data_IF_003337182637
#
_entry.id   IF_003337182637
#
_cell.length_a   1.000
_cell.length_b   1.000
_cell.length_c   1.000
_cell.angle_alpha   90.00
_cell.angle_beta   90.00
_cell.angle_gamma   90.00
#
_symmetry.space_group_name_H-M   'P 1'
#
loop_
_entity.id
_entity.type
_entity.pdbx_description
1 polymer ?
#
# COMPACT_ATOMS: atom_id res chain seq x y z
N UNK A 1 11.13 -37.18 12.98
CA UNK A 1 10.39 -35.83 12.90
C UNK A 1 9.87 -35.56 11.73
N UNK A 2 8.62 -35.85 11.92
CA UNK A 2 7.43 -35.81 10.42
C UNK A 2 7.16 -34.68 9.91
N UNK A 3 7.27 -34.75 8.39
CA UNK A 3 7.33 -33.08 7.87
C UNK A 3 5.56 -33.29 7.48
N UNK A 4 4.72 -32.95 8.03
CA UNK A 4 3.53 -32.61 8.05
C UNK A 4 3.69 -32.10 6.68
N UNK A 5 3.75 -32.89 5.52
CA UNK A 5 2.52 -32.46 4.07
C UNK A 5 1.09 -31.83 4.67
N UNK A 6 0.64 -31.00 4.77
CA UNK A 6 -0.02 -29.99 4.23
C UNK A 6 -0.46 -30.32 2.51
N UNK A 7 -1.42 -31.04 2.12
CA UNK A 7 -1.96 -30.65 1.12
C UNK A 7 -2.62 -30.06 0.90
N UNK A 8 -1.74 -28.51 -0.21
CA UNK A 8 -1.96 -27.43 -0.24
C UNK A 8 -3.71 -27.75 -0.98
N UNK A 9 -4.07 -26.58 -0.75
CA UNK A 9 -5.57 -26.53 -0.70
C UNK A 9 -5.58 -25.64 -2.73
N UNK A 10 -6.20 -26.70 -3.15
CA UNK A 10 -6.51 -25.94 -4.76
C UNK A 10 -7.46 -25.24 -4.57
N UNK A 11 -6.40 -23.77 -4.78
CA UNK A 11 -7.60 -22.26 -5.71
C UNK A 11 -7.81 -21.82 -6.56
N UNK A 12 -9.35 -21.20 -6.90
CA UNK A 12 -9.20 -21.34 -8.10
C UNK A 12 -9.78 -19.81 -7.73
N UNK A 13 -9.49 -18.51 -9.13
CA UNK A 13 -10.45 -17.51 -9.15
C UNK A 13 -11.60 -17.45 -8.99
N UNK A 14 -12.27 -18.32 -9.79
CA UNK A 14 -13.67 -18.72 -9.93
C UNK A 14 -14.29 -18.70 -8.37
N UNK A 15 -13.93 -18.67 -7.73
CA UNK A 15 -14.42 -19.24 -6.16
C UNK A 15 -13.72 -18.02 -5.38
N UNK A 16 -13.48 -17.18 -5.82
CA UNK A 16 -12.78 -15.51 -5.08
C UNK A 16 -13.89 -14.92 -5.04
N UNK A 17 -13.62 -13.79 -4.12
CA UNK A 17 -15.01 -12.86 -3.78
C UNK A 17 -14.40 -11.45 -3.61
N UNK A 18 -14.18 -10.24 -3.50
CA UNK A 18 -13.88 -9.37 -3.33
C UNK A 18 -14.81 -7.94 -2.38
N UNK A 19 -15.17 -8.32 -1.17
CA UNK A 19 -15.88 -7.21 -0.82
C UNK A 19 -15.19 -6.03 0.68
N UNK A 20 -15.63 -5.13 1.12
CA UNK A 20 -15.37 -4.31 1.81
C UNK A 20 -15.37 -5.44 3.68
N UNK A 21 -14.55 -5.06 4.52
CA UNK A 21 -14.58 -5.70 5.46
C UNK A 21 -14.29 -4.64 6.58
N UNK A 22 -14.56 -5.26 8.06
CA UNK A 22 -14.22 -4.69 8.91
C UNK A 22 -12.70 -4.49 9.36
N UNK A 23 -12.08 -3.21 9.96
CA UNK A 23 -10.43 -4.03 11.05
C UNK A 23 -10.68 -4.77 11.51
N UNK A 24 -11.92 -5.25 12.47
CA UNK A 24 -11.25 -6.37 13.23
C UNK A 24 -10.58 -7.98 12.60
N UNK A 25 -11.07 -7.81 11.06
CA UNK A 25 -10.92 -9.38 10.75
C UNK A 25 -9.52 -8.70 9.70
N UNK A 26 -9.92 -7.47 9.16
CA UNK A 26 -8.44 -7.31 7.95
C UNK A 26 -7.13 -6.90 8.64
N UNK A 27 -7.62 -6.23 9.70
CA UNK A 27 -6.04 -5.76 10.53
C UNK A 27 -5.04 -7.24 11.25
N UNK A 28 -5.74 -7.77 11.64
CA UNK A 28 -4.84 -9.32 12.08
C UNK A 28 -4.65 -9.61 11.16
N UNK A 29 -5.10 -10.10 10.26
CA UNK A 29 -4.85 -11.23 8.50
C UNK A 29 -3.25 -10.26 8.27
N UNK A 30 -3.62 -8.71 8.11
CA UNK A 30 -2.51 -7.96 7.53
C UNK A 30 -1.38 -7.93 8.43
N UNK A 31 -1.45 -8.23 9.71
CA UNK A 31 -0.73 -8.29 10.87
C UNK A 31 0.43 -9.51 10.72
N UNK A 32 -0.71 -10.80 10.68
CA UNK A 32 -0.10 -11.98 10.37
C UNK A 32 0.64 -12.28 8.93
N UNK A 33 0.53 -11.59 8.55
CA UNK A 33 0.46 -11.79 6.50
C UNK A 33 1.44 -11.04 5.72
N UNK A 34 1.75 -9.85 6.22
CA UNK A 34 2.39 -8.82 5.79
C UNK A 34 3.74 -8.60 6.22
N UNK A 35 4.54 -8.59 5.47
CA UNK A 35 6.12 -8.50 5.58
C UNK A 35 6.46 -6.99 6.63
N UNK A 36 5.51 -6.18 6.87
CA UNK A 36 5.61 -4.72 7.86
C UNK A 36 5.27 -5.14 9.19
N UNK A 37 3.98 -6.46 9.80
CA UNK A 37 3.89 -6.80 10.70
C UNK A 37 2.90 -5.43 11.48
N UNK A 38 2.45 -4.71 10.47
CA UNK A 38 1.48 -3.36 10.94
C UNK A 38 0.85 -3.01 9.97
N UNK A 39 -0.51 -2.60 10.71
CA UNK A 39 -1.69 -2.18 9.63
C UNK A 39 -2.34 -1.09 10.62
N UNK A 40 -2.97 0.03 9.77
CA UNK A 40 -3.65 0.98 10.57
C UNK A 40 -4.84 0.89 10.94
N UNK A 41 -5.64 1.03 11.86
CA UNK A 41 -6.33 0.51 12.78
C UNK A 41 -8.08 1.71 12.17
N UNK A 42 -7.65 2.39 11.08
CA UNK A 42 -8.94 3.34 10.76
C UNK A 42 -8.41 3.16 9.11
N UNK A 43 -8.18 1.60 8.60
CA UNK A 43 -7.89 1.68 7.42
C UNK A 43 -9.61 1.22 6.86
N UNK A 44 -9.94 1.78 5.30
CA UNK A 44 -10.82 0.94 4.65
C UNK A 44 -10.20 -0.04 4.07
N UNK A 45 -10.40 -1.37 4.30
CA UNK A 45 -10.41 -2.77 3.75
C UNK A 45 -11.28 -3.31 2.70
N UNK A 46 -10.64 -4.05 2.19
CA UNK A 46 -10.75 -4.71 1.12
C UNK A 46 -10.48 -6.24 1.14
N UNK A 47 -11.30 -7.44 1.61
CA UNK A 47 -10.99 -8.92 1.67
C UNK A 47 -10.96 -9.01 0.33
N UNK A 48 -10.15 -10.18 0.24
CA UNK A 48 -9.96 -11.34 -0.45
C UNK A 48 -10.39 -12.88 0.30
N UNK A 49 -11.66 -13.20 -0.56
CA UNK A 49 -11.86 -14.16 0.62
C UNK A 49 -12.35 -15.32 -1.13
N UNK A 50 -11.43 -16.64 -0.68
CA UNK A 50 -12.14 -18.20 -0.81
C UNK A 50 -13.37 -18.83 -0.45
N UNK A 51 -14.01 -18.56 -1.31
CA UNK A 51 -15.32 -19.14 -0.84
C UNK A 51 -15.87 -20.35 -0.90
N UNK A 52 -14.91 -21.17 -1.43
CA UNK A 52 -14.82 -22.45 -1.61
C UNK A 52 -14.52 -23.33 -0.51
N UNK A 53 -13.55 -22.35 0.13
CA UNK A 53 -12.71 -22.83 1.75
C UNK A 53 -13.40 -22.42 2.50
N UNK A 54 -14.29 -21.24 2.50
CA UNK A 54 -14.98 -19.96 3.97
C UNK A 54 -13.41 -19.33 4.21
N UNK A 55 -12.17 -19.24 3.50
CA UNK A 55 -11.17 -18.36 4.36
C UNK A 55 -10.95 -17.06 3.31
N UNK A 56 -9.96 -15.93 4.70
CA UNK A 56 -9.87 -14.74 4.18
C UNK A 56 -8.35 -15.24 3.34
N UNK A 57 -8.20 -14.60 2.41
CA UNK A 57 -6.68 -14.88 1.74
C UNK A 57 -5.98 -14.06 1.00
N UNK A 58 -6.90 -12.76 1.64
CA UNK A 58 -5.85 -11.34 1.18
C UNK A 58 -6.71 -10.16 1.55
N UNK A 59 -5.95 -9.12 1.66
CA UNK A 59 -5.90 -7.81 2.10
C UNK A 59 -5.24 -6.66 1.47
N UNK A 60 -6.37 -5.49 1.14
CA UNK A 60 -5.72 -4.47 0.24
C UNK A 60 -6.39 -3.20 1.85
N UNK A 61 -5.66 -2.36 2.26
CA UNK A 61 -5.87 -1.69 3.34
C UNK A 61 -5.51 -0.32 2.51
N UNK A 62 -6.54 0.54 2.48
CA UNK A 62 -6.50 1.92 2.18
C UNK A 62 -6.53 3.17 3.55
N UNK A 63 -5.47 4.14 3.50
CA UNK A 63 -5.33 5.31 4.52
C UNK A 63 -5.35 6.62 3.78
N UNK A 64 -5.98 7.51 4.92
CA UNK A 64 -5.76 8.94 4.30
C UNK A 64 -3.88 8.75 4.85
N UNK A 65 -2.91 9.41 3.76
CA UNK A 65 -1.80 9.87 3.34
C UNK A 65 -1.32 10.68 4.79
N UNK A 66 -0.09 10.41 5.30
CA UNK A 66 -0.32 11.32 6.73
C UNK A 66 0.49 12.64 6.47
N UNK A 67 0.76 12.46 5.45
CA UNK A 67 1.58 13.68 5.08
C UNK A 67 0.72 14.59 3.78
N UNK A 68 -0.09 15.71 4.25
CA UNK A 68 -0.46 16.60 3.66
C UNK A 68 -0.03 16.90 2.02
N UNK A 69 1.81 17.00 2.68
CA UNK A 69 2.84 17.55 1.26
C UNK A 69 2.73 16.49 0.81
N UNK A 70 2.32 14.88 1.08
CA UNK A 70 2.46 13.84 0.13
C UNK A 70 1.08 13.87 -0.96
N UNK A 71 0.03 14.68 -0.18
CA UNK A 71 -1.24 14.52 -0.80
C UNK A 71 -1.27 15.91 -2.14
N UNK A 72 -0.59 16.99 -1.38
CA UNK A 72 -0.03 18.24 -2.20
C UNK A 72 0.37 17.88 -3.53
N UNK A 73 1.21 17.33 -3.07
CA UNK A 73 2.41 17.40 -4.14
C UNK A 73 2.35 16.43 -5.49
N UNK A 74 1.13 16.05 -5.50
CA UNK A 74 -0.03 15.36 -6.79
C UNK A 74 -0.06 16.45 -7.81
N UNK A 75 -0.36 17.52 -7.14
CA UNK A 75 -1.71 18.23 -7.81
C UNK A 75 -0.95 19.62 -8.65
N UNK A 76 -1.04 19.88 -9.32
CA UNK A 76 -0.93 21.65 -10.00
C UNK A 76 -1.26 22.64 -8.77
N UNK A 77 -0.74 23.78 -8.70
CA UNK A 77 -0.65 24.46 -7.79
C UNK A 77 -1.79 25.32 -7.68
N UNK A 78 -2.83 25.42 -9.04
CA UNK A 78 -4.41 26.05 -8.65
C UNK A 78 -5.07 25.00 -8.30
N UNK A 79 -4.60 23.53 -7.97
CA UNK A 79 -5.81 22.83 -7.88
C UNK A 79 -5.43 21.91 -6.56
N UNK A 80 -4.26 21.88 -6.03
CA UNK A 80 -3.68 21.13 -4.88
C UNK A 80 -4.35 21.56 -3.88
N UNK A 81 -5.49 22.52 -3.27
CA UNK A 81 -5.86 23.17 -2.10
C UNK A 81 -7.30 22.24 -1.80
N UNK A 82 -8.03 22.51 -3.28
CA UNK A 82 -9.09 21.32 -3.42
C UNK A 82 -8.72 19.85 -3.62
N UNK A 83 -7.68 19.12 -4.62
CA UNK A 83 -7.47 18.13 -4.63
C UNK A 83 -6.81 17.41 -3.80
N UNK A 84 -6.50 17.85 -2.71
CA UNK A 84 -5.42 17.27 -1.38
C UNK A 84 -6.54 16.10 -0.52
N UNK A 85 -7.52 16.65 -0.74
CA UNK A 85 -8.63 15.34 0.17
C UNK A 85 -9.06 14.60 -0.99
N UNK A 86 -8.93 14.27 -2.08
CA UNK A 86 -9.56 13.33 -3.19
C UNK A 86 -8.35 12.30 -3.61
N UNK A 87 -6.88 12.39 -2.18
CA UNK A 87 -6.35 11.21 -2.35
C UNK A 87 -6.26 10.06 -1.21
N UNK A 88 -6.20 8.49 -1.38
CA UNK A 88 -5.91 8.01 -0.72
C UNK A 88 -4.79 7.45 -0.77
N UNK A 89 -4.17 6.28 0.41
CA UNK A 89 -2.97 5.93 -0.04
C UNK A 89 -2.87 4.20 -0.04
N UNK A 90 -2.57 3.41 -0.95
CA UNK A 90 -2.90 1.93 -0.71
C UNK A 90 -1.73 1.24 0.47
N UNK A 91 -1.99 1.74 1.47
CA UNK A 91 -1.15 1.19 2.61
C UNK A 91 -0.73 -0.10 3.40
N UNK A 92 -1.16 -1.22 2.71
CA UNK A 92 -0.96 -2.95 2.55
C UNK A 92 -1.74 -3.39 1.69
N UNK A 93 -0.98 -4.39 1.12
CA UNK A 93 -1.58 -5.28 0.19
C UNK A 93 -0.87 -6.28 0.57
N UNK A 94 -1.46 -7.47 0.51
CA UNK A 94 -0.89 -8.57 0.68
C UNK A 94 -2.13 -9.94 0.76
N UNK A 95 -1.69 -10.86 -0.05
CA UNK A 95 -2.45 -12.19 -0.56
C UNK A 95 -1.54 -13.43 0.04
N UNK A 96 -1.98 -14.67 0.56
CA UNK A 96 -1.52 -15.82 0.60
C UNK A 96 -0.36 -15.94 -0.72
N UNK A 97 0.43 -16.97 -0.48
CA UNK A 97 1.51 -17.42 -0.98
C UNK A 97 0.98 -18.45 -2.17
N UNK A 98 -0.25 -19.66 -1.45
CA UNK A 98 -0.53 -20.48 -2.05
C UNK A 98 -1.76 -20.41 -3.17
N UNK A 99 -1.95 -18.72 -3.79
CA UNK A 99 -2.95 -18.48 -4.25
C UNK A 99 -2.61 -18.22 -5.92
N UNK A 100 -3.44 -18.67 -6.93
CA UNK A 100 -3.30 -18.80 -8.15
C UNK A 100 -2.37 -17.76 -9.19
N UNK A 101 -1.97 -17.62 -10.01
CA UNK A 101 -0.70 -16.63 -10.62
C UNK A 101 -2.16 -15.44 -10.96
N UNK A 102 -1.48 -14.45 -10.92
CA UNK A 102 -2.36 -13.39 -11.12
C UNK A 102 -3.31 -12.75 -9.99
N UNK A 103 -3.67 -13.61 -8.76
CA UNK A 103 -4.52 -13.28 -7.72
C UNK A 103 -4.18 -12.16 -7.56
N UNK A 104 -2.96 -11.33 -7.36
CA UNK A 104 -2.47 -9.86 -6.91
C UNK A 104 -3.54 -8.91 -7.72
N UNK A 105 -2.65 -9.08 -9.23
CA UNK A 105 -3.60 -8.14 -10.00
C UNK A 105 -5.25 -8.00 -10.33
N UNK A 106 -5.88 -9.48 -9.91
CA UNK A 106 -7.46 -9.26 -10.07
C UNK A 106 -7.59 -9.01 -8.99
N UNK A 107 -7.36 -9.00 -7.69
CA UNK A 107 -7.75 -8.90 -6.41
C UNK A 107 -7.21 -7.23 -6.49
N UNK A 108 -6.21 -6.58 -6.54
CA UNK A 108 -6.16 -4.77 -6.71
C UNK A 108 -7.17 -4.26 -7.36
N UNK A 109 -6.87 -5.17 -8.68
CA UNK A 109 -8.29 -4.20 -9.87
C UNK A 109 -9.43 -3.75 -8.99
N UNK A 110 -10.26 -5.17 -8.43
CA UNK A 110 -11.34 -4.95 -8.10
C UNK A 110 -11.40 -4.36 -6.47
N UNK A 111 -10.36 -4.18 -5.95
CA UNK A 111 -10.59 -3.22 -4.64
C UNK A 111 -10.16 -1.63 -4.56
N UNK A 112 -9.20 -1.45 -5.80
CA UNK A 112 -9.56 -0.36 -6.29
C UNK A 112 -11.01 0.29 -6.79
N UNK A 113 -11.98 -0.41 -7.89
CA UNK A 113 -13.28 -0.48 -8.34
C UNK A 113 -13.87 -0.33 -6.71
N UNK A 114 -14.36 -1.23 -5.85
CA UNK A 114 -14.86 -1.17 -4.83
C UNK A 114 -14.61 0.03 -3.75
N UNK A 115 -13.47 0.85 -3.95
CA UNK A 115 -12.50 1.62 -3.27
C UNK A 115 -13.99 3.10 -3.81
N UNK A 116 -13.46 3.21 -5.35
CA UNK A 116 -14.37 4.10 -6.16
C UNK A 116 -15.89 4.31 -5.79
N UNK A 117 -16.25 3.10 -5.92
CA UNK A 117 -17.97 2.89 -6.11
C UNK A 117 -18.14 3.72 -4.25
N UNK A 118 -17.32 2.97 -2.99
CA UNK A 118 -17.35 3.08 -2.00
C UNK A 118 -17.22 4.72 -1.64
N UNK A 119 -16.23 5.03 -2.02
CA UNK A 119 -15.63 6.26 -2.07
C UNK A 119 -15.44 7.90 -3.45
N UNK A 120 -16.42 8.02 -3.90
CA UNK A 120 -16.26 8.44 -4.78
C UNK A 120 -15.41 9.81 -5.49
N UNK A 121 -15.18 10.40 -4.12
CA UNK A 121 -14.39 11.50 -4.22
C UNK A 121 -13.09 11.49 -4.83
N UNK A 122 -12.90 10.10 -4.12
CA UNK A 122 -10.90 9.43 -4.52
C UNK A 122 -10.76 9.67 -6.25
N UNK A 123 -9.74 10.75 -7.20
CA UNK A 123 -9.47 10.19 -7.84
C UNK A 123 -8.16 9.59 -8.08
N UNK A 124 -7.06 9.85 -6.68
CA UNK A 124 -5.88 8.98 -6.60
C UNK A 124 -5.65 7.94 -5.66
N UNK A 125 -5.39 6.79 -6.15
CA UNK A 125 -4.39 6.23 -5.25
C UNK A 125 -3.03 6.15 -4.98
N UNK A 126 -2.21 6.59 -4.63
CA UNK A 126 -0.87 6.70 -4.06
C UNK A 126 -0.33 5.15 -3.29
N UNK A 127 0.81 4.60 -3.95
CA UNK A 127 1.23 3.41 -3.56
C UNK A 127 3.34 3.57 -3.48
N UNK A 128 3.37 2.75 -2.58
CA UNK A 128 4.86 3.01 -2.51
C UNK A 128 5.29 1.61 -2.33
N UNK A 129 6.61 0.97 -3.27
CA UNK A 129 6.82 -0.26 -3.20
C UNK A 129 8.80 -0.04 -2.46
N UNK A 130 8.81 -0.77 -1.53
CA UNK A 130 9.97 -0.84 -0.91
C UNK A 130 10.99 -1.99 -0.97
N UNK A 131 11.78 -1.14 -1.87
CA UNK A 131 13.18 -1.74 -2.71
C UNK A 131 13.86 -2.17 -1.83
N UNK A 132 13.90 -1.84 0.12
CA UNK A 132 14.70 -2.75 0.89
C UNK A 132 14.09 -4.01 0.79
N UNK A 133 13.03 -4.70 0.71
CA UNK A 133 12.81 -5.48 0.69
C UNK A 133 12.70 -6.30 -1.05
N UNK A 134 13.32 -5.92 -1.54
CA UNK A 134 13.16 -6.32 -3.41
C UNK A 134 12.00 -6.32 -4.14
N UNK A 135 10.84 -5.23 -3.48
CA UNK A 135 9.88 -4.45 -4.14
C UNK A 135 10.37 -3.57 -5.06
N UNK A 136 9.70 -3.81 -6.53
CA UNK A 136 10.06 -2.72 -7.65
C UNK A 136 8.15 -2.12 -8.37
N UNK A 137 7.34 -3.06 -7.60
CA UNK A 137 5.72 -2.38 -7.71
C UNK A 137 5.34 -3.67 -8.87
N UNK A 138 5.97 -4.23 -9.27
CA UNK A 138 5.57 -5.41 -10.47
C UNK A 138 3.88 -5.20 -10.54
N UNK A 139 3.35 -5.80 -9.61
CA UNK A 139 1.84 -5.22 -9.41
C UNK A 139 1.08 -4.42 -10.02
N UNK A 140 1.75 -2.90 -9.21
CA UNK A 140 1.55 -1.65 -9.79
C UNK A 140 1.55 -1.42 -10.81
N UNK A 141 2.91 -1.88 -12.09
CA UNK A 141 2.56 -1.71 -13.06
C UNK A 141 2.02 -2.58 -14.33
N UNK A 142 1.92 -3.81 -13.88
CA UNK A 142 0.94 -4.61 -14.09
C UNK A 142 -1.02 -4.10 -14.11
N UNK A 143 -1.08 -2.85 -13.53
CA UNK A 143 -2.37 -2.17 -13.30
C UNK A 143 -2.14 -1.12 -13.93
N UNK A 144 -1.14 -1.13 -14.35
CA UNK A 144 -1.02 0.68 -15.68
C UNK A 144 -0.85 1.66 -14.52
N UNK A 145 -0.39 1.68 -13.10
CA UNK A 145 0.20 2.68 -12.06
C UNK A 145 0.75 3.60 -12.95
N UNK A 146 0.70 5.16 -12.87
CA UNK A 146 1.80 5.75 -12.84
C UNK A 146 2.92 5.40 -11.96
N UNK A 147 4.07 5.12 -12.96
CA UNK A 147 5.51 5.43 -11.64
C UNK A 147 6.37 6.74 -12.15
N UNK A 148 5.77 7.62 -10.83
CA UNK A 148 6.62 9.33 -10.75
C UNK A 148 7.96 9.44 -9.91
N UNK A 149 8.72 8.02 -10.12
CA UNK A 149 10.09 8.21 -9.54
C UNK A 149 9.88 7.66 -7.55
N UNK A 150 11.10 7.80 -7.39
CA UNK A 150 11.73 7.04 -5.64
C UNK A 150 11.12 8.70 -4.80
N UNK A 151 10.43 8.38 -3.71
CA UNK A 151 11.00 8.57 -2.85
C UNK A 151 11.87 9.60 -2.04
N UNK A 152 11.92 10.70 -1.37
CA UNK A 152 13.13 10.75 -0.22
C UNK A 152 13.69 9.83 0.57
N UNK A 153 14.83 9.50 0.31
CA UNK A 153 15.20 8.62 1.67
C UNK A 153 15.12 8.74 3.10
N UNK A 154 14.78 8.05 3.80
CA UNK A 154 14.52 8.35 5.48
C UNK A 154 15.11 7.70 6.49
N UNK A 155 15.41 8.15 7.36
CA UNK A 155 17.21 7.46 8.50
C UNK A 155 15.22 6.69 9.24
N UNK A 156 15.70 5.50 10.12
CA UNK A 156 14.91 5.18 10.81
C UNK A 156 16.29 4.00 12.16
N UNK A 157 16.02 4.02 13.40
CA UNK A 157 16.94 3.35 14.46
C UNK A 157 16.83 1.65 14.35
N UNK A 158 18.13 1.41 15.22
CA UNK A 158 17.70 0.10 15.57
C UNK A 158 18.14 0.60 16.80
N UNK A 159 17.46 -0.42 18.11
CA UNK A 159 17.38 -0.81 19.45
C UNK A 159 18.71 -1.80 20.01
N UNK A 160 19.17 -2.01 20.50
CA UNK A 160 20.52 -2.54 21.16
C UNK A 160 19.85 -4.73 20.96
N UNK A 161 18.47 -4.81 20.79
CA UNK A 161 18.13 -5.73 20.39
C UNK A 161 17.81 -5.97 18.58
N UNK A 162 18.98 -4.95 18.19
CA UNK A 162 18.37 -5.03 16.67
C UNK A 162 16.94 -4.47 15.91
N UNK A 163 15.66 -4.36 16.93
CA UNK A 163 14.30 -3.99 16.40
C UNK A 163 14.17 -2.68 15.87
N UNK A 164 13.71 -2.48 14.34
CA UNK A 164 13.77 -1.30 13.62
C UNK A 164 12.66 -0.53 14.96
N UNK A 165 13.45 0.60 14.90
CA UNK A 165 12.60 1.86 15.67
C UNK A 165 12.05 2.94 14.58
N UNK A 166 11.09 3.84 14.93
CA UNK A 166 10.45 4.92 13.89
C UNK A 166 11.62 6.02 14.30
N UNK A 167 11.53 6.85 13.43
CA UNK A 167 12.52 8.64 14.08
C UNK A 167 10.75 9.06 14.49
N UNK A 168 9.51 8.41 14.57
CA UNK A 168 8.79 9.23 15.18
C UNK A 168 8.11 8.43 16.48
N UNK A 169 7.94 8.93 17.53
CA UNK A 169 7.35 7.69 18.13
C UNK A 169 6.50 8.57 19.44
N UNK A 170 5.68 8.35 19.78
CA UNK A 170 4.80 9.07 20.73
C UNK A 170 4.23 10.52 19.99
N UNK A 171 4.33 10.42 18.87
CA UNK A 171 3.70 11.96 18.50
C UNK A 171 4.52 12.92 17.87
N UNK A 172 5.85 13.11 18.66
CA UNK A 172 7.25 13.79 18.27
C UNK A 172 8.47 13.12 17.60
N UNK A 173 9.10 13.54 17.07
CA UNK A 173 10.56 13.48 16.15
C UNK A 173 11.71 13.13 17.40
N UNK A 174 12.04 11.55 17.44
CA UNK A 174 13.64 11.49 18.23
C UNK A 174 14.34 11.80 17.18
N UNK A 175 15.25 12.60 18.16
CA UNK A 175 16.50 13.16 17.96
C UNK A 175 17.54 12.19 17.05
N UNK A 176 18.87 12.57 16.50
CA UNK A 176 19.68 11.39 16.45
C UNK A 176 20.59 12.08 18.21
N UNK A 177 20.35 12.62 18.39
CA UNK A 177 21.01 12.84 19.97
C UNK A 177 20.40 11.81 21.06
N UNK A 178 19.14 11.97 21.10
CA UNK A 178 18.20 11.39 21.85
C UNK A 178 18.32 9.61 21.49
N UNK A 179 18.41 9.77 20.02
CA UNK A 179 18.53 7.97 19.73
C UNK A 179 19.70 7.16 20.16
N UNK A 180 20.95 7.90 20.77
CA UNK A 180 22.14 7.78 20.81
C UNK A 180 22.13 7.35 22.49
N UNK A 181 21.81 8.51 23.35
CA UNK A 181 21.52 8.16 24.93
C UNK A 181 20.77 7.32 24.97
N UNK A 182 20.27 6.74 23.51
CA UNK A 182 18.99 5.53 24.19
C UNK A 182 19.56 3.86 23.60
N UNK A 183 20.92 3.96 23.16
CA UNK A 183 21.19 2.93 22.84
C UNK A 183 20.90 2.99 21.17
N UNK A 184 20.55 3.25 20.58
CA UNK A 184 19.88 3.26 19.44
C UNK A 184 20.98 3.41 18.20
N UNK A 185 21.01 2.79 17.33
CA UNK A 185 22.15 3.27 15.87
C UNK A 185 21.14 3.77 15.14
N UNK A 186 21.49 4.70 13.98
CA UNK A 186 20.99 5.49 13.14
C UNK A 186 21.11 4.32 11.69
N UNK A 187 20.30 4.41 10.89
CA UNK A 187 20.42 3.32 9.91
C UNK A 187 19.51 4.70 8.76
N UNK A 188 19.92 4.31 7.67
CA UNK A 188 19.37 5.11 6.18
C UNK A 188 18.75 3.69 5.91
N UNK A 189 17.16 4.44 5.14
CA UNK A 189 16.33 3.44 4.61
C UNK A 189 16.27 3.87 3.33
N UNK A 190 16.46 2.98 2.32
CA UNK A 190 16.45 3.36 0.91
C UNK A 190 14.81 3.98 0.67
N UNK A 191 15.01 4.37 -0.51
CA UNK A 191 14.14 5.48 -1.33
C UNK A 191 12.47 4.38 -1.69
N UNK A 192 11.74 4.76 -1.75
CA UNK A 192 10.27 3.75 -1.85
C UNK A 192 10.09 4.06 -3.71
N UNK A 193 9.93 3.43 -4.44
CA UNK A 193 9.12 3.07 -5.96
C UNK A 193 7.67 3.77 -5.20
N UNK A 194 7.29 5.01 -6.11
CA UNK A 194 6.12 5.76 -5.92
C UNK A 194 5.26 5.65 -6.97
N UNK A 195 4.30 5.16 -7.22
CA UNK A 195 3.04 4.72 -7.92
C UNK A 195 1.96 5.69 -7.47
N UNK A 196 1.19 5.84 -8.70
CA UNK A 196 -0.73 6.75 -8.49
C UNK A 196 -1.10 5.90 -9.77
N UNK A 197 -2.25 5.55 -9.10
CA UNK A 197 -3.79 5.15 -9.70
C UNK A 197 -4.82 6.45 -9.94
N UNK A 198 -5.03 6.32 -11.32
CA UNK A 198 -5.95 6.69 -11.32
C UNK A 198 -7.37 6.55 -11.27
N UNK A 199 -8.04 7.25 -10.49
CA UNK A 199 -9.94 6.43 -10.75
C UNK A 199 -10.78 7.68 -11.24
N UNK A 200 -10.98 7.87 -12.10
CA UNK A 200 -12.16 8.95 -12.98
C UNK A 200 -13.46 8.96 -12.49
N UNK A 201 -14.05 9.99 -12.72
CA UNK A 201 -15.51 10.07 -12.44
C UNK A 201 -16.08 8.89 -13.52
N UNK A 202 -17.11 8.92 -13.94
CA UNK A 202 -17.96 8.85 -14.80
C UNK A 202 -18.07 8.57 -15.94
N UNK A 203 -17.84 10.29 -16.07
CA UNK A 203 -17.56 11.20 -17.48
C UNK A 203 -16.00 11.78 -17.49
N UNK A 204 -15.23 11.18 -16.64
CA UNK A 204 -13.78 11.77 -17.00
C UNK A 204 -13.02 10.59 -17.44
N UNK A 205 -11.90 10.86 -18.34
CA UNK A 205 -10.62 9.55 -18.35
C UNK A 205 -9.71 9.75 -17.57
N UNK A 206 -8.71 8.64 -17.49
CA UNK A 206 -7.72 9.00 -16.60
C UNK A 206 -6.88 9.97 -17.21
N UNK A 207 -6.78 10.71 -18.43
CA UNK A 207 -6.39 11.37 -18.63
C UNK A 207 -6.01 12.78 -18.69
N UNK A 208 -8.10 13.40 -18.56
CA UNK A 208 -7.91 14.31 -17.60
C UNK A 208 -7.42 14.32 -15.77
N UNK A 209 -7.96 13.12 -15.09
CA UNK A 209 -7.29 13.38 -13.83
C UNK A 209 -5.75 13.39 -13.72
N UNK A 210 -5.08 12.68 -14.70
CA UNK A 210 -3.55 12.88 -15.00
C UNK A 210 -3.47 14.72 -15.62
N UNK A 211 -3.93 15.35 -16.30
CA UNK A 211 -3.66 17.09 -16.64
C UNK A 211 -3.71 17.39 -15.43
N UNK A 212 -4.47 17.42 -14.43
CA UNK A 212 -4.70 18.34 -13.11
C UNK A 212 -3.63 17.38 -12.31
N UNK A 213 -2.49 16.75 -12.69
CA UNK A 213 -1.25 16.16 -11.58
C UNK A 213 -0.02 17.02 -12.50
N UNK A 214 0.80 17.07 -11.40
CA UNK A 214 2.42 18.14 -11.52
C UNK A 214 3.13 16.86 -11.54
N UNK A 215 3.34 15.56 -11.66
CA UNK A 215 3.66 14.36 -11.90
C UNK A 215 4.18 13.83 -13.42
N UNK A 216 5.41 14.07 -13.31
CA UNK A 216 5.83 13.37 -14.41
C UNK A 216 5.64 11.54 -14.78
N UNK A 217 5.12 11.11 -15.50
CA UNK A 217 5.19 9.82 -16.01
C UNK A 217 6.43 8.75 -16.25
N UNK A 218 7.18 8.35 -15.27
CA UNK A 218 8.27 7.80 -15.94
C UNK A 218 8.60 6.52 -16.30
N UNK A 219 9.60 5.92 -16.58
CA UNK A 219 9.45 4.34 -17.02
C UNK A 219 9.93 3.69 -15.51
N UNK A 220 8.44 2.60 -16.10
CA UNK A 220 9.12 1.82 -14.93
C UNK A 220 10.40 1.05 -14.56
N UNK A 221 10.71 0.88 -13.48
CA UNK A 221 11.76 0.28 -12.40
C UNK A 221 12.02 -1.37 -12.82
N UNK A 222 12.83 -1.69 -13.79
CA UNK A 222 13.11 -3.30 -13.91
C UNK A 222 13.41 -4.18 -12.57
N UNK A 223 12.79 -5.28 -12.00
CA UNK A 223 13.04 -6.11 -11.47
C UNK A 223 15.00 -6.73 -11.56
#
# INVERSE_FOLDING_TARGET
MARNSSMGKTRSIENFEVRHTGNSEAVPFVKQHHYSGRCHGGAMCWSLIDTKHDELIGVAAFVTPISENVRRSLWEDNKKEELKHHVTELHRFVTLDDTPHNTETWFLSRALKGLKDYKPKYKAVISFADETFGHVGTIYQALNAIYYGKSGSAKYYKDEDGNMRSPREGGYNVSNAEAKERGWTIHKRESKHRYVFLLPDPYESKEDVFEDMCVESLEYPKA
#
